data_IF_036818921568
#
_entry.id   IF_036818921568
#
_cell.length_a   1.000
_cell.length_b   1.000
_cell.length_c   1.000
_cell.angle_alpha   90.00
_cell.angle_beta   90.00
_cell.angle_gamma   90.00
#
_symmetry.space_group_name_H-M   'P 1'
#
loop_
_entity.id
_entity.type
_entity.pdbx_description
1 polymer ?
#
# COMPACT_ATOMS: atom_id res chain seq x y z
N UNK A 1 -11.49 25.95 -4.67
CA UNK A 1 -12.06 24.79 -5.10
C UNK A 1 -12.07 23.49 -4.11
N UNK A 2 -12.56 23.13 -2.59
CA UNK A 2 -12.40 22.10 -1.83
C UNK A 2 -12.66 21.02 -2.50
N UNK A 3 -10.93 20.44 -2.94
CA UNK A 3 -11.41 19.26 -3.65
C UNK A 3 -12.18 18.22 -2.33
N UNK A 4 -13.10 17.73 -2.69
CA UNK A 4 -13.75 16.30 -2.12
C UNK A 4 -12.81 15.16 -1.87
N UNK A 5 -11.74 15.14 -1.11
CA UNK A 5 -10.89 14.52 -0.94
C UNK A 5 -11.34 12.96 -0.34
N UNK A 6 -11.40 12.47 -1.13
CA UNK A 6 -12.35 10.43 -1.10
C UNK A 6 -11.68 10.38 0.49
N UNK A 7 -11.97 10.32 1.54
CA UNK A 7 -11.19 9.91 2.53
C UNK A 7 -10.87 8.62 2.88
N UNK A 8 -11.52 7.65 1.97
CA UNK A 8 -11.39 6.23 2.27
C UNK A 8 -12.14 6.06 3.30
N UNK A 9 -12.21 4.59 3.65
CA UNK A 9 -13.02 3.84 4.48
C UNK A 9 -12.75 3.96 6.07
N UNK A 10 -13.33 4.70 6.86
CA UNK A 10 -13.37 5.05 8.06
C UNK A 10 -13.22 3.50 9.23
N UNK A 11 -12.34 4.13 9.99
CA UNK A 11 -12.20 2.70 10.93
C UNK A 11 -12.94 2.68 12.16
N UNK A 12 -13.44 2.11 12.57
CA UNK A 12 -14.75 2.04 13.77
C UNK A 12 -14.31 0.52 14.42
N UNK A 13 -14.71 1.24 15.70
CA UNK A 13 -14.19 0.03 16.95
C UNK A 13 -15.60 -1.21 16.64
N UNK A 14 -16.49 -1.05 15.79
CA UNK A 14 -16.89 -2.32 15.27
C UNK A 14 -16.23 -3.45 14.62
N UNK A 15 -14.82 -2.61 14.05
CA UNK A 15 -13.76 -3.50 12.67
C UNK A 15 -13.05 -4.26 13.51
N UNK A 16 -12.94 -4.51 14.68
CA UNK A 16 -12.61 -5.35 15.49
C UNK A 16 -12.38 -6.98 14.88
N UNK A 17 -14.10 -7.30 14.46
CA UNK A 17 -14.13 -9.05 13.93
C UNK A 17 -14.60 -8.37 12.51
N UNK A 18 -14.39 -7.52 12.03
CA UNK A 18 -14.76 -7.06 10.23
C UNK A 18 -14.75 -8.26 9.54
N UNK A 19 -13.39 -9.16 9.58
CA UNK A 19 -13.08 -10.48 9.01
C UNK A 19 -14.26 -11.58 9.35
N UNK A 20 -14.33 -11.54 10.66
CA UNK A 20 -15.44 -12.75 10.87
C UNK A 20 -16.72 -12.36 10.45
N UNK A 21 -17.09 -11.23 10.47
CA UNK A 21 -18.57 -10.78 9.97
C UNK A 21 -18.93 -10.67 8.68
N UNK A 22 -17.89 -10.24 7.72
CA UNK A 22 -17.99 -10.29 6.57
C UNK A 22 -17.97 -11.61 6.11
N UNK A 23 -16.87 -12.59 6.84
CA UNK A 23 -16.85 -14.13 6.28
C UNK A 23 -18.41 -14.89 6.26
N UNK A 24 -18.34 -14.73 7.80
CA UNK A 24 -19.98 -15.44 8.07
C UNK A 24 -21.08 -14.20 7.34
N UNK A 25 -21.39 -13.25 7.17
CA UNK A 25 -22.39 -12.93 6.53
C UNK A 25 -22.44 -13.30 4.94
N UNK A 26 -21.52 -13.00 4.58
CA UNK A 26 -21.40 -13.30 3.35
C UNK A 26 -21.84 -14.91 2.60
N UNK A 27 -21.26 -16.14 4.03
CA UNK A 27 -21.14 -17.31 3.45
C UNK A 27 -22.79 -17.86 4.07
N UNK A 28 -23.36 -17.24 5.08
CA UNK A 28 -24.63 -17.15 5.37
C UNK A 28 -25.79 -16.64 4.46
N UNK A 29 -25.50 -16.09 4.05
CA UNK A 29 -26.27 -15.21 2.73
C UNK A 29 -26.05 -16.28 1.34
N UNK A 30 -24.85 -16.75 1.05
CA UNK A 30 -24.81 -17.73 -0.37
C UNK A 30 -25.97 -19.12 0.57
N UNK A 31 -25.39 -19.54 1.74
CA UNK A 31 -26.14 -20.54 1.87
C UNK A 31 -27.58 -20.95 2.07
N UNK A 32 -28.14 -19.56 2.48
CA UNK A 32 -29.41 -19.06 2.36
C UNK A 32 -30.06 -18.91 0.94
N UNK A 33 -29.43 -18.28 0.23
CA UNK A 33 -29.85 -18.16 -1.34
C UNK A 33 -29.59 -19.76 -1.89
N UNK A 34 -29.14 -20.24 -1.73
CA UNK A 34 -28.59 -21.97 -2.38
C UNK A 34 -30.30 -22.60 -1.58
N UNK A 35 -30.36 -22.43 -0.51
CA UNK A 35 -31.40 -23.35 0.24
C UNK A 35 -32.52 -22.79 -0.41
N UNK A 36 -32.71 -21.08 -0.09
CA UNK A 36 -34.29 -21.11 -0.69
C UNK A 36 -34.42 -21.65 -2.51
N UNK A 37 -32.79 -21.27 -3.01
CA UNK A 37 -32.97 -21.85 -4.84
C UNK A 37 -33.43 -22.99 -5.32
N UNK A 38 -32.64 -24.07 -3.79
CA UNK A 38 -32.95 -26.07 -4.46
C UNK A 38 -34.62 -26.14 -3.30
N UNK A 39 -34.99 -25.64 -2.67
CA UNK A 39 -36.30 -25.53 -2.21
C UNK A 39 -37.78 -24.55 -1.99
N UNK A 40 -37.21 -23.63 -3.83
CA UNK A 40 -38.49 -22.93 -3.90
C UNK A 40 -39.83 -23.53 -4.35
N UNK A 41 -39.49 -24.72 -4.94
CA UNK A 41 -41.04 -25.44 -5.68
C UNK A 41 -41.58 -26.09 -4.21
N UNK A 42 -41.10 -26.40 -3.18
CA UNK A 42 -41.47 -26.94 -2.12
C UNK A 42 -42.16 -25.75 -1.45
N UNK A 43 -41.61 -24.55 -1.48
CA UNK A 43 -41.78 -23.52 -0.46
C UNK A 43 -43.57 -22.98 -1.13
N UNK A 44 -43.39 -23.36 -2.46
CA UNK A 44 -44.82 -22.29 -2.97
C UNK A 44 -45.83 -23.13 -3.08
N UNK A 45 -45.27 -24.59 -2.58
CA UNK A 45 -46.47 -25.68 -2.47
C UNK A 45 -47.07 -25.57 -0.49
N UNK A 46 -46.34 -24.63 -0.37
CA UNK A 46 -46.78 -25.43 1.32
C UNK A 46 -47.55 -23.72 2.09
N UNK A 47 -48.72 -24.80 2.04
CA UNK A 47 -49.89 -23.81 3.17
C UNK A 47 -48.91 -23.12 4.59
N UNK A 48 -48.94 -22.09 4.44
CA UNK A 48 -48.21 -20.73 5.36
C UNK A 48 -49.16 -20.33 6.60
N UNK A 49 -50.56 -20.85 6.34
CA UNK A 49 -51.59 -20.43 7.47
C UNK A 49 -51.55 -21.83 8.38
N UNK A 50 -50.62 -22.84 8.52
CA UNK A 50 -50.42 -24.15 9.41
C UNK A 50 -48.66 -24.15 9.94
N UNK A 51 -47.91 -23.25 9.66
CA UNK A 51 -46.14 -23.41 9.21
C UNK A 51 -45.87 -23.19 11.01
N UNK A 52 -45.92 -24.47 11.39
CA UNK A 52 -44.78 -24.37 13.10
C UNK A 52 -44.16 -24.98 12.84
N UNK A 53 -42.59 -24.23 12.91
CA UNK A 53 -41.52 -24.66 12.81
C UNK A 53 -40.70 -25.60 13.69
N UNK A 54 -41.50 -25.65 14.65
CA UNK A 54 -41.08 -26.53 15.62
C UNK A 54 -41.79 -28.25 16.06
N UNK A 55 -42.94 -28.18 14.84
CA UNK A 55 -43.86 -29.50 14.94
C UNK A 55 -43.33 -30.38 14.24
N UNK A 56 -43.31 -29.60 12.67
CA UNK A 56 -42.26 -30.09 11.29
C UNK A 56 -41.49 -29.96 11.52
N UNK A 57 -40.90 -30.90 12.76
CA UNK A 57 -39.62 -31.62 13.40
C UNK A 57 -38.81 -31.67 11.92
N UNK A 58 -37.24 -31.34 11.73
CA UNK A 58 -36.49 -31.91 10.92
C UNK A 58 -36.57 -33.03 10.46
N UNK A 59 -38.00 -33.52 9.38
CA UNK A 59 -37.75 -34.62 8.76
C UNK A 59 -36.46 -34.83 8.30
N UNK A 60 -35.30 -35.21 8.55
CA UNK A 60 -34.21 -35.46 7.79
C UNK A 60 -34.59 -36.41 6.52
N UNK A 61 -35.03 -35.93 5.34
CA UNK A 61 -35.82 -36.66 4.77
C UNK A 61 -34.44 -36.87 3.68
N UNK A 62 -33.46 -37.70 2.96
CA UNK A 62 -32.27 -37.69 1.98
C UNK A 62 -32.01 -36.79 1.48
N UNK A 63 -33.14 -36.04 1.23
CA UNK A 63 -33.22 -34.92 -0.31
C UNK A 63 -32.67 -33.54 0.63
N UNK A 64 -32.95 -33.35 2.08
CA UNK A 64 -32.71 -32.04 3.01
C UNK A 64 -31.41 -32.45 3.18
N UNK A 65 -31.08 -33.80 3.34
CA UNK A 65 -29.53 -33.98 3.76
C UNK A 65 -28.24 -33.82 2.36
N UNK A 66 -28.88 -34.27 1.39
CA UNK A 66 -28.43 -33.45 -0.21
C UNK A 66 -28.21 -31.61 -0.57
N UNK A 67 -29.43 -31.22 -0.03
CA UNK A 67 -29.56 -30.05 -0.50
C UNK A 67 -28.59 -29.13 0.65
N UNK A 68 -28.25 -29.85 1.79
CA UNK A 68 -27.28 -29.15 2.67
C UNK A 68 -25.84 -29.15 2.52
N UNK A 69 -25.54 -30.73 1.88
CA UNK A 69 -24.23 -30.91 1.31
C UNK A 69 -23.74 -29.71 -0.02
N UNK A 70 -24.84 -29.94 -0.95
CA UNK A 70 -24.65 -29.03 -2.04
C UNK A 70 -24.44 -27.41 -1.58
N UNK A 71 -25.14 -26.95 -0.88
CA UNK A 71 -25.29 -25.36 -0.14
C UNK A 71 -23.90 -24.97 0.20
N UNK A 72 -23.40 -26.36 1.45
CA UNK A 72 -22.37 -26.21 2.00
C UNK A 72 -20.89 -26.29 1.11
N UNK A 73 -20.60 -27.45 0.02
CA UNK A 73 -19.71 -27.63 -0.97
C UNK A 73 -19.62 -25.98 -1.70
N UNK A 74 -20.87 -25.69 -2.32
CA UNK A 74 -21.05 -24.24 -2.86
C UNK A 74 -20.16 -23.11 -2.06
N UNK A 75 -20.67 -23.18 -0.77
CA UNK A 75 -20.12 -22.17 0.55
C UNK A 75 -18.72 -22.18 0.20
N UNK A 76 -18.66 -23.29 0.29
CA UNK A 76 -16.40 -23.54 0.37
C UNK A 76 -16.14 -23.42 -0.91
N UNK A 77 -16.49 -23.59 -2.03
CA UNK A 77 -16.54 -23.21 -3.24
C UNK A 77 -16.50 -21.72 -3.84
N UNK A 78 -17.24 -21.07 -3.23
CA UNK A 78 -17.60 -19.33 -3.17
C UNK A 78 -15.98 -18.84 -2.29
N UNK A 79 -15.78 -19.51 -0.82
CA UNK A 79 -14.99 -18.94 -0.20
C UNK A 79 -13.63 -19.38 -0.70
N UNK A 80 -13.54 -20.60 -1.67
CA UNK A 80 -12.13 -20.55 -2.01
C UNK A 80 -11.83 -19.55 -3.20
N UNK A 81 -12.70 -19.04 -4.55
CA UNK A 81 -13.01 -18.34 -5.22
C UNK A 81 -13.07 -16.81 -4.84
N UNK A 82 -13.54 -16.48 -3.94
CA UNK A 82 -13.05 -14.97 -3.39
C UNK A 82 -11.53 -15.14 -2.57
N UNK A 83 -11.30 -16.04 -2.02
CA UNK A 83 -9.63 -16.17 -1.58
C UNK A 83 -8.57 -16.18 -2.74
N UNK A 84 -8.95 -16.77 -3.79
CA UNK A 84 -7.83 -16.64 -4.72
C UNK A 84 -8.28 -15.35 -5.59
N UNK A 85 -9.25 -14.61 -6.33
CA UNK A 85 -9.47 -13.71 -7.12
C UNK A 85 -9.83 -12.75 -6.05
N UNK A 86 -9.83 -12.69 -5.52
CA UNK A 86 -10.39 -10.83 -4.29
C UNK A 86 -9.02 -10.58 -2.59
N UNK A 87 -8.00 -10.99 -3.09
CA UNK A 87 -7.40 -11.26 -2.28
C UNK A 87 -7.18 -9.59 -1.93
N UNK A 88 -6.19 -8.46 -2.78
CA UNK A 88 -6.88 -7.31 -2.36
C UNK A 88 -7.68 -6.95 -1.14
N UNK A 89 -9.07 -7.21 -1.64
CA UNK A 89 -10.17 -7.21 -1.05
C UNK A 89 -10.00 -7.72 0.06
N UNK A 90 -9.99 -8.88 0.56
CA UNK A 90 -9.68 -9.82 1.80
C UNK A 90 -8.22 -8.82 2.37
N UNK A 91 -7.57 -8.50 2.15
CA UNK A 91 -6.08 -7.82 2.65
C UNK A 91 -7.00 -6.73 2.98
N UNK A 92 -7.49 -5.81 2.32
CA UNK A 92 -8.15 -4.36 2.81
C UNK A 92 -8.91 -4.65 4.21
N UNK A 93 -9.52 -5.62 4.17
CA UNK A 93 -10.52 -5.89 5.51
C UNK A 93 -9.62 -6.20 6.66
N UNK A 94 -8.48 -7.27 6.44
CA UNK A 94 -7.58 -7.88 7.44
C UNK A 94 -7.15 -6.41 8.11
N UNK A 95 -6.33 -5.41 6.79
CA UNK A 95 -5.50 -4.47 7.62
C UNK A 95 -6.69 -3.46 8.58
N UNK A 96 -7.60 -3.10 8.08
CA UNK A 96 -8.95 -2.46 8.72
C UNK A 96 -9.11 -2.93 10.14
N UNK A 97 -8.95 -4.79 10.44
CA UNK A 97 -9.50 -4.98 11.42
C UNK A 97 -8.09 -4.96 12.51
N UNK A 98 -6.77 -5.04 12.36
CA UNK A 98 -5.69 -4.69 12.71
C UNK A 98 -5.67 -3.72 13.33
N UNK A 99 -5.78 -2.95 12.53
CA UNK A 99 -5.61 -1.13 12.90
C UNK A 99 -7.14 -0.84 13.91
N UNK A 100 -8.32 -1.42 13.87
CA UNK A 100 -8.85 -1.31 14.89
C UNK A 100 -8.43 -2.05 16.11
N UNK A 101 -7.99 -3.25 16.13
CA UNK A 101 -7.61 -3.88 16.96
C UNK A 101 -6.23 -3.40 17.96
N UNK A 102 -5.50 -2.72 17.05
CA UNK A 102 -4.47 -1.69 17.59
C UNK A 102 -4.67 -0.72 18.79
N UNK A 103 -6.26 0.41 18.00
CA UNK A 103 -6.82 1.88 18.56
C UNK A 103 -6.83 0.72 20.26
N UNK A 104 -7.97 -0.39 19.70
CA UNK A 104 -8.43 -0.75 20.85
C UNK A 104 -7.61 -1.35 22.33
N UNK A 105 -6.76 -2.37 21.88
CA UNK A 105 -5.57 -2.99 22.46
C UNK A 105 -4.88 -1.55 23.40
N UNK A 106 -4.73 -0.82 22.58
CA UNK A 106 -3.64 -0.06 23.33
C UNK A 106 -4.40 1.31 24.04
N UNK A 107 -5.75 1.04 24.11
CA UNK A 107 -6.55 1.58 24.76
C UNK A 107 -6.97 3.47 24.25
N UNK A 108 -6.62 3.94 23.00
CA UNK A 108 -6.63 5.30 22.11
C UNK A 108 -7.89 5.51 22.27
N UNK A 109 -8.87 5.29 22.99
CA UNK A 109 -10.07 6.05 22.76
C UNK A 109 -10.56 5.82 23.97
N UNK A 110 -11.95 7.01 24.41
CA UNK A 110 -12.40 7.37 25.49
C UNK A 110 -13.74 6.80 25.84
N UNK A 111 -13.96 6.10 26.64
CA UNK A 111 -15.36 5.49 26.81
C UNK A 111 -15.84 5.51 28.29
N UNK A 112 -17.17 5.75 28.10
CA UNK A 112 -17.89 5.83 29.68
C UNK A 112 -18.50 4.20 30.28
N UNK A 113 -18.34 4.18 31.38
CA UNK A 113 -18.90 3.09 31.91
C UNK A 113 -20.47 3.41 32.32
N UNK A 114 -21.36 2.77 31.30
CA UNK A 114 -22.94 2.65 31.62
C UNK A 114 -22.90 1.69 32.27
N UNK A 115 -23.82 1.62 33.41
CA UNK A 115 -24.54 0.49 34.20
C UNK A 115 -26.09 0.55 33.48
N UNK A 116 -25.81 -1.16 32.95
CA UNK A 116 -27.13 -1.24 32.18
C UNK A 116 -27.96 -1.86 33.52
N UNK A 117 -29.22 -0.38 34.07
CA UNK A 117 -30.11 -0.96 35.14
C UNK A 117 -31.15 -1.54 34.04
N UNK A 118 -30.92 -3.43 33.45
CA UNK A 118 -31.91 -4.01 33.04
C UNK A 118 -32.87 -4.20 34.04
N UNK A 119 -33.89 -3.96 33.23
CA UNK A 119 -35.89 -3.99 34.16
C UNK A 119 -36.00 -5.18 34.97
N UNK A 120 -34.58 -6.11 35.13
CA UNK A 120 -34.73 -7.04 36.02
C UNK A 120 -34.00 -7.11 37.61
N UNK A 121 -34.69 -6.46 38.17
CA UNK A 121 -33.89 -6.30 39.95
C UNK A 121 -33.02 -7.15 40.21
N UNK A 122 -32.82 -8.96 39.49
CA UNK A 122 -32.26 -9.67 40.21
C UNK A 122 -31.07 -10.37 39.86
N UNK A 123 -30.19 -9.43 38.39
CA UNK A 123 -29.22 -10.13 37.64
C UNK A 123 -28.08 -9.05 38.04
N UNK A 124 -26.89 -9.42 38.51
CA UNK A 124 -25.40 -8.33 39.07
C UNK A 124 -25.67 -7.71 37.67
N UNK A 125 -25.64 -6.55 38.09
CA UNK A 125 -25.55 -4.75 36.67
C UNK A 125 -24.30 -5.08 35.94
N UNK A 126 -24.33 -5.77 34.82
CA UNK A 126 -23.25 -5.89 33.97
C UNK A 126 -22.65 -4.43 33.53
N UNK A 127 -21.43 -3.98 34.68
CA UNK A 127 -21.05 -2.82 33.48
C UNK A 127 -20.41 -2.56 32.06
N UNK A 128 -20.97 -2.17 31.59
CA UNK A 128 -20.28 -2.12 30.39
C UNK A 128 -19.70 -0.72 29.79
N UNK A 129 -18.61 -0.99 29.20
CA UNK A 129 -18.04 0.16 28.62
C UNK A 129 -18.76 0.90 27.24
N UNK A 130 -18.77 1.92 27.12
CA UNK A 130 -19.52 2.26 26.56
C UNK A 130 -18.14 3.47 25.62
N UNK A 131 -17.98 3.12 24.38
CA UNK A 131 -16.61 4.35 23.88
C UNK A 131 -17.56 5.50 23.21
N UNK A 132 -17.22 6.55 24.01
CA UNK A 132 -17.75 8.05 23.53
C UNK A 132 -17.28 8.47 22.54
N UNK A 133 -15.66 8.11 22.36
CA UNK A 133 -14.74 9.24 21.76
C UNK A 133 -14.33 8.11 20.65
N UNK A 134 -13.65 7.99 19.49
CA UNK A 134 -12.78 6.91 19.01
C UNK A 134 -12.07 7.59 17.76
N UNK A 135 -10.80 7.72 18.00
CA UNK A 135 -10.16 8.54 16.59
C UNK A 135 -10.26 8.23 15.34
N UNK A 136 -10.71 9.21 14.66
CA UNK A 136 -10.66 9.42 13.21
C UNK A 136 -9.53 9.20 12.43
N UNK A 137 -9.53 7.52 12.09
CA UNK A 137 -8.66 7.11 11.26
C UNK A 137 -9.64 6.91 10.09
N UNK A 138 -8.83 7.35 9.12
CA UNK A 138 -8.99 6.21 7.48
C UNK A 138 -7.97 5.77 6.92
N UNK A 139 -8.78 4.75 6.35
CA UNK A 139 -7.57 3.46 5.56
C UNK A 139 -7.91 3.58 3.92
N UNK A 140 -6.78 3.65 2.92
CA UNK A 140 -7.48 3.47 1.62
C UNK A 140 -6.14 2.61 1.16
N UNK A 141 -6.57 1.95 -0.08
CA UNK A 141 -5.69 1.05 -0.77
C UNK A 141 -5.27 1.04 -2.30
N UNK A 142 -4.76 1.83 -2.75
CA UNK A 142 -4.45 1.97 -4.19
C UNK A 142 -3.45 1.72 -5.02
N UNK A 143 -3.50 0.92 -5.43
CA UNK A 143 -2.13 0.56 -6.51
C UNK A 143 -0.79 -0.19 -5.97
N UNK A 144 -1.43 -0.33 -4.87
CA UNK A 144 -0.25 -1.42 -3.76
C UNK A 144 0.40 0.00 -2.95
N UNK A 145 -0.52 0.88 -2.96
CA UNK A 145 0.04 1.58 -1.66
C UNK A 145 -1.07 1.95 -0.91
N UNK A 146 -0.64 1.62 0.48
CA UNK A 146 -1.26 2.25 1.44
C UNK A 146 -2.02 3.71 1.91
N UNK A 147 -2.44 4.04 2.23
CA UNK A 147 -2.81 5.34 2.52
C UNK A 147 -3.71 5.24 3.89
N UNK A 148 -3.18 5.79 4.90
CA UNK A 148 -3.56 5.84 6.24
C UNK A 148 -3.54 7.40 7.06
N UNK A 149 -4.84 7.86 7.11
CA UNK A 149 -5.08 9.02 7.23
C UNK A 149 -5.57 9.35 8.82
N UNK A 150 -5.15 9.72 9.30
CA UNK A 150 -5.03 9.95 11.23
C UNK A 150 -5.44 11.58 11.43
N UNK A 151 -6.58 11.47 12.10
CA UNK A 151 -7.18 13.36 12.22
C UNK A 151 -6.45 13.67 13.52
N UNK A 152 -5.83 14.64 13.18
CA UNK A 152 -5.02 15.61 14.38
C UNK A 152 -6.01 16.12 15.01
N UNK A 153 -6.22 15.46 15.95
CA UNK A 153 -6.67 16.10 17.46
C UNK A 153 -5.72 16.42 18.46
N UNK A 154 -6.05 17.51 18.94
CA UNK A 154 -5.23 18.84 20.31
C UNK A 154 -5.54 18.10 21.24
N UNK A 155 -5.87 16.53 21.30
CA UNK A 155 -6.61 16.14 22.74
C UNK A 155 -5.36 15.13 23.25
N UNK A 156 -5.66 14.10 24.06
CA UNK A 156 -4.31 13.16 25.12
C UNK A 156 -4.11 12.17 23.91
N UNK A 157 -4.56 11.71 23.10
CA UNK A 157 -4.01 10.77 22.10
C UNK A 157 -2.91 11.29 20.48
N UNK A 158 -2.65 12.46 20.72
CA UNK A 158 -1.98 12.83 19.45
C UNK A 158 -0.78 12.59 19.44
N UNK A 159 -0.16 12.88 20.60
CA UNK A 159 1.81 11.96 20.29
C UNK A 159 1.57 10.85 19.49
N UNK A 160 0.84 9.84 20.15
CA UNK A 160 0.40 8.29 19.61
C UNK A 160 0.04 8.35 18.46
N UNK A 161 -0.74 9.09 18.06
CA UNK A 161 -1.06 9.08 16.16
C UNK A 161 -0.25 9.61 15.55
N UNK A 162 0.41 10.78 16.17
CA UNK A 162 1.62 11.13 15.29
C UNK A 162 2.85 10.64 14.61
N UNK A 163 3.02 9.74 15.64
CA UNK A 163 4.28 8.61 15.62
C UNK A 163 3.80 7.40 16.22
N UNK A 164 2.95 6.74 13.98
CA UNK A 164 2.48 5.60 13.88
C UNK A 164 3.15 4.64 12.98
N UNK A 165 4.89 5.36 12.49
CA UNK A 165 5.74 4.92 11.86
C UNK A 165 6.01 3.26 11.62
N UNK A 166 6.41 3.10 12.92
CA UNK A 166 7.37 2.15 13.78
C UNK A 166 5.97 0.71 13.76
N UNK A 167 4.71 1.38 13.73
CA UNK A 167 3.71 0.59 14.36
C UNK A 167 3.11 -0.28 13.07
N UNK A 168 3.31 0.70 12.10
CA UNK A 168 2.25 0.84 10.78
C UNK A 168 3.33 -0.39 9.94
N UNK A 169 4.10 -0.29 9.96
CA UNK A 169 5.50 -0.59 9.39
C UNK A 169 5.86 -2.21 9.76
N UNK A 170 5.84 -2.31 10.97
CA UNK A 170 5.84 -3.51 11.90
C UNK A 170 4.29 -4.66 11.95
N UNK A 171 3.29 -4.12 11.90
CA UNK A 171 1.96 -4.49 11.94
C UNK A 171 1.40 -5.14 10.92
N UNK A 172 1.71 -3.90 9.87
CA UNK A 172 0.85 -4.43 8.43
C UNK A 172 1.91 -5.24 7.44
N UNK A 173 3.13 -5.07 7.83
CA UNK A 173 4.48 -5.40 6.71
C UNK A 173 4.56 -4.32 5.94
N UNK A 174 4.83 -3.39 6.01
CA UNK A 174 4.67 -2.20 4.72
C UNK A 174 6.30 -1.36 4.96
N UNK A 175 6.39 -0.16 4.14
CA UNK A 175 7.94 0.28 4.54
C UNK A 175 7.26 1.54 3.79
N UNK A 176 7.49 2.47 5.26
CA UNK A 176 6.66 3.88 4.81
C UNK A 176 7.21 4.72 3.83
N UNK A 177 7.12 5.19 3.16
CA UNK A 177 7.12 6.01 1.71
C UNK A 177 7.64 7.57 2.03
N UNK A 178 6.40 8.31 2.70
CA UNK A 178 6.04 9.41 2.84
C UNK A 178 4.79 9.76 3.63
N UNK A 179 5.23 10.67 4.74
CA UNK A 179 4.48 11.29 6.08
C UNK A 179 4.10 12.96 5.36
N UNK A 180 3.15 12.74 5.42
CA UNK A 180 2.24 14.41 5.03
C UNK A 180 1.86 14.73 5.91
N UNK A 181 1.60 16.11 6.37
CA UNK A 181 0.49 17.00 7.19
C UNK A 181 -0.39 17.60 6.45
N UNK A 182 -1.46 17.40 6.43
CA UNK A 182 -2.75 18.27 5.80
C UNK A 182 -3.41 18.81 7.15
N UNK A 183 -4.33 20.03 6.94
CA UNK A 183 -4.74 20.69 7.51
C UNK A 183 -5.45 19.33 8.33
N UNK A 184 -5.66 19.51 9.58
CA UNK A 184 -6.27 18.59 10.48
C UNK A 184 -6.03 16.97 10.28
N UNK A 185 -5.02 16.59 9.41
CA UNK A 185 -5.03 15.27 9.38
C UNK A 185 -3.69 15.05 9.23
N UNK A 186 -3.33 13.83 8.96
CA UNK A 186 -1.54 13.38 9.34
C UNK A 186 -1.92 12.24 8.09
N UNK A 187 -1.12 12.12 6.99
CA UNK A 187 -1.33 11.26 6.03
C UNK A 187 0.05 10.52 5.99
N UNK A 188 -0.02 9.14 6.38
CA UNK A 188 0.78 7.84 6.02
C UNK A 188 0.89 7.23 4.83
N UNK A 189 1.53 7.29 3.72
CA UNK A 189 1.78 6.87 2.58
C UNK A 189 2.85 5.42 2.60
N UNK A 190 2.33 4.14 2.59
CA UNK A 190 3.02 3.11 2.99
C UNK A 190 3.11 1.93 1.81
N UNK A 191 4.36 1.63 1.31
CA UNK A 191 4.68 0.37 0.00
C UNK A 191 4.36 -0.70 0.82
N UNK A 192 3.21 -1.11 0.24
CA UNK A 192 2.71 -2.69 0.32
C UNK A 192 3.35 -3.76 -0.67
N UNK A 193 3.43 -4.57 0.44
CA UNK A 193 3.29 -6.35 -0.72
C UNK A 193 4.79 -6.20 -1.56
N UNK A 194 5.87 -5.99 -0.59
CA UNK A 194 7.58 -5.18 -1.90
C UNK A 194 7.68 -6.70 -2.68
N UNK A 195 7.12 -7.74 -2.17
CA UNK A 195 7.62 -9.13 -2.91
C UNK A 195 6.57 -9.31 -4.20
N UNK A 196 5.28 -9.04 -3.85
CA UNK A 196 4.36 -9.12 -5.23
C UNK A 196 4.97 -8.10 -5.97
N UNK A 197 5.53 -6.86 -5.77
CA UNK A 197 5.54 -5.80 -6.59
C UNK A 197 7.04 -5.44 -7.04
N UNK A 198 7.86 -6.57 -6.72
CA UNK A 198 8.77 -6.85 -7.37
C UNK A 198 8.92 -7.51 -8.72
N UNK A 199 9.59 -6.22 -9.84
CA UNK A 199 10.15 -6.72 -11.35
C UNK A 199 10.94 -7.07 -10.98
N UNK A 200 11.36 -7.88 -12.13
CA UNK A 200 12.70 -8.24 -12.92
C UNK A 200 13.37 -7.12 -13.42
N UNK A 201 15.03 -7.42 -13.84
CA UNK A 201 15.81 -6.32 -14.63
C UNK A 201 15.32 -5.92 -15.74
N UNK A 202 14.92 -6.80 -16.15
CA UNK A 202 14.80 -6.44 -17.81
C UNK A 202 13.01 -6.35 -17.99
N UNK A 203 12.14 -5.74 -16.94
CA UNK A 203 11.06 -4.85 -16.57
C UNK A 203 11.79 -3.58 -16.30
N UNK A 204 12.71 -3.07 -15.17
CA UNK A 204 13.09 -1.83 -15.45
C UNK A 204 13.46 -1.19 -16.58
N UNK A 205 12.46 -0.28 -17.23
CA UNK A 205 12.61 1.07 -17.75
C UNK A 205 12.58 2.01 -17.76
N UNK A 206 13.71 3.06 -18.29
CA UNK A 206 13.57 4.32 -18.54
C UNK A 206 12.75 5.11 -19.65
N UNK A 207 11.71 5.67 -18.91
CA UNK A 207 10.94 5.84 -20.19
C UNK A 207 10.48 7.67 -19.72
N UNK A 208 10.44 8.21 -20.53
CA UNK A 208 9.42 10.05 -20.53
C UNK A 208 10.06 10.79 -19.60
N UNK A 209 11.49 10.25 -19.00
CA UNK A 209 11.60 11.21 -17.33
C UNK A 209 11.57 10.53 -16.22
N UNK A 210 11.31 9.27 -16.60
CA UNK A 210 10.74 8.15 -15.61
C UNK A 210 11.15 6.78 -15.37
N UNK A 211 11.77 6.14 -14.73
CA UNK A 211 12.46 4.78 -14.30
C UNK A 211 11.80 3.46 -13.52
N UNK A 212 11.33 3.24 -13.72
CA UNK A 212 10.07 2.15 -13.18
C UNK A 212 11.03 1.00 -12.06
N UNK A 213 10.98 1.46 -10.85
CA UNK A 213 11.56 0.73 -9.75
C UNK A 213 11.19 -0.05 -9.45
N UNK A 214 9.58 -0.68 -9.61
CA UNK A 214 8.76 -1.32 -9.12
C UNK A 214 7.35 -1.55 -9.33
N UNK A 215 6.63 -2.35 -9.99
CA UNK A 215 4.94 -1.97 -9.73
C UNK A 215 4.36 -0.86 -9.62
N UNK A 216 4.82 -0.06 -8.49
CA UNK A 216 4.20 0.70 -7.81
C UNK A 216 5.23 1.53 -7.56
N UNK A 217 6.53 1.35 -8.02
CA UNK A 217 7.35 2.40 -7.91
C UNK A 217 8.07 3.19 -8.67
N UNK A 218 7.83 4.47 -9.13
CA UNK A 218 8.80 5.06 -10.05
C UNK A 218 9.35 5.80 -9.80
N UNK A 219 10.76 6.19 -10.40
CA UNK A 219 11.52 7.59 -10.33
C UNK A 219 11.54 8.07 -11.27
N UNK A 220 11.02 9.57 -10.57
CA UNK A 220 10.46 10.41 -12.01
C UNK A 220 11.55 11.57 -11.97
N UNK A 221 13.13 11.32 -12.55
CA UNK A 221 14.07 11.77 -12.54
C UNK A 221 13.95 13.37 -13.24
N UNK A 222 12.87 13.41 -14.07
CA UNK A 222 12.26 14.80 -14.43
C UNK A 222 12.73 15.73 -13.43
N UNK A 223 11.81 15.32 -12.16
CA UNK A 223 11.35 16.25 -11.43
C UNK A 223 11.65 16.03 -10.06
N UNK A 224 12.60 14.83 -9.93
CA UNK A 224 13.65 14.65 -9.12
C UNK A 224 14.60 14.32 -9.44
N UNK A 225 15.74 14.93 -10.12
CA UNK A 225 16.78 14.40 -10.57
C UNK A 225 18.04 14.07 -9.46
N UNK A 226 17.67 14.04 -8.34
CA UNK A 226 19.09 13.45 -7.44
C UNK A 226 18.47 12.41 -6.64
N UNK A 227 18.92 11.08 -6.30
CA UNK A 227 18.97 9.58 -5.69
C UNK A 227 20.25 9.64 -5.02
N UNK A 228 19.87 9.49 -3.53
CA UNK A 228 20.88 8.24 -2.80
C UNK A 228 20.39 6.95 -2.62
N UNK A 229 21.62 6.41 -2.70
CA UNK A 229 21.28 4.95 -2.50
C UNK A 229 21.75 4.36 -0.76
N UNK A 230 21.13 4.11 0.04
CA UNK A 230 21.85 3.68 1.37
C UNK A 230 21.51 2.06 1.57
N UNK A 231 22.15 1.92 2.48
CA UNK A 231 22.30 -0.10 2.66
C UNK A 231 23.45 -0.72 3.05
N UNK A 232 23.37 -1.58 4.12
CA UNK A 232 24.71 -2.50 4.50
C UNK A 232 25.43 -3.03 3.48
N UNK A 233 26.45 -3.45 3.85
CA UNK A 233 27.51 -4.45 2.89
C UNK A 233 26.67 -5.39 2.24
N UNK A 234 26.55 -6.07 1.40
CA UNK A 234 25.92 -6.83 0.74
C UNK A 234 24.30 -6.68 0.67
N UNK A 235 24.23 -5.67 0.69
CA UNK A 235 22.66 -5.20 0.73
C UNK A 235 21.91 -4.72 -0.32
N UNK A 236 23.51 -4.93 -1.85
CA UNK A 236 22.41 -5.07 -3.09
C UNK A 236 22.83 -3.90 -3.73
N UNK A 237 23.32 -2.57 -3.39
CA UNK A 237 23.60 -1.73 -3.97
C UNK A 237 24.22 -1.30 -4.87
N UNK A 238 25.41 -1.72 -4.94
CA UNK A 238 26.00 -1.90 -6.35
C UNK A 238 25.50 -2.51 -7.56
N UNK A 239 24.83 -3.63 -7.79
CA UNK A 239 23.44 -4.40 -8.24
C UNK A 239 22.35 -3.87 -9.06
N UNK A 240 21.82 -2.79 -7.83
CA UNK A 240 20.84 -2.17 -7.86
C UNK A 240 20.92 -1.05 -9.15
N UNK A 241 22.82 -0.09 -8.80
CA UNK A 241 23.05 0.46 -9.90
C UNK A 241 23.68 0.63 -11.17
N UNK A 242 23.98 -1.24 -10.83
CA UNK A 242 24.06 -1.53 -12.39
C UNK A 242 22.60 -1.93 -12.95
N UNK A 243 22.13 -2.22 -12.09
CA UNK A 243 20.31 -2.39 -12.94
C UNK A 243 19.70 -0.46 -13.68
N UNK A 244 19.90 -0.01 -12.83
CA UNK A 244 19.71 1.85 -13.25
C UNK A 244 20.85 2.44 -14.79
N UNK A 245 22.09 1.37 -14.27
CA UNK A 245 22.88 1.76 -15.60
C UNK A 245 22.53 1.48 -16.86
N UNK A 246 22.05 -0.06 -16.38
CA UNK A 246 21.52 -0.59 -17.68
C UNK A 246 20.24 -0.29 -18.63
N UNK A 247 19.72 0.20 -17.91
CA UNK A 247 18.09 1.19 -17.70
C UNK A 247 18.07 2.32 -18.36
N UNK A 248 18.67 2.92 -17.78
CA UNK A 248 19.25 4.31 -19.01
C UNK A 248 20.20 4.19 -19.94
N UNK A 249 21.02 3.47 -20.39
CA UNK A 249 21.60 2.65 -21.35
C UNK A 249 20.42 2.70 -22.72
N UNK A 250 19.48 2.31 -22.40
CA UNK A 250 18.80 1.84 -23.70
C UNK A 250 17.90 2.88 -24.16
N UNK A 251 18.50 4.66 -23.24
CA UNK A 251 17.52 5.48 -23.74
C UNK A 251 18.94 6.31 -24.41
N UNK A 252 18.88 8.16 -24.36
CA UNK A 252 19.54 8.84 -25.28
C UNK A 252 20.53 9.53 -23.68
N UNK A 253 20.45 9.09 -22.51
CA UNK A 253 21.05 9.53 -21.40
C UNK A 253 22.74 9.69 -21.62
N UNK A 254 23.21 9.93 -20.98
CA UNK A 254 24.66 10.39 -21.30
C UNK A 254 25.15 9.97 -19.35
N UNK A 255 25.80 9.11 -19.55
CA UNK A 255 26.14 8.49 -18.33
C UNK A 255 28.00 9.28 -17.42
N UNK A 256 28.35 9.02 -16.58
CA UNK A 256 29.35 9.24 -16.25
C UNK A 256 29.97 8.25 -14.51
N UNK A 257 30.38 7.59 -15.04
CA UNK A 257 30.85 6.81 -13.69
C UNK A 257 31.87 6.86 -12.99
N UNK A 258 31.58 6.86 -11.41
CA UNK A 258 32.82 6.78 -10.58
C UNK A 258 32.84 5.48 -10.03
N UNK A 259 33.92 4.73 -9.81
CA UNK A 259 33.86 3.72 -8.99
C UNK A 259 35.50 3.71 -8.15
N UNK A 260 35.36 4.23 -7.37
CA UNK A 260 36.62 4.71 -6.26
C UNK A 260 37.33 3.40 -5.83
N UNK A 261 36.62 2.34 -6.08
CA UNK A 261 36.76 0.87 -5.33
C UNK A 261 38.07 0.29 -6.26
N UNK A 262 37.34 0.61 -7.89
CA UNK A 262 38.04 -0.16 -8.55
C UNK A 262 36.94 -1.52 -8.88
N UNK A 263 36.45 -2.08 -8.43
CA UNK A 263 35.43 -2.90 -8.46
C UNK A 263 34.55 -3.14 -9.97
N UNK A 264 33.43 -3.49 -9.27
CA UNK A 264 32.62 -4.23 -10.15
C UNK A 264 32.15 -3.30 -11.55
N UNK A 265 31.90 -1.82 -10.93
CA UNK A 265 30.85 -0.68 -11.89
C UNK A 265 32.72 -0.22 -12.84
N UNK A 266 33.87 -0.67 -12.56
CA UNK A 266 35.17 -0.07 -13.30
C UNK A 266 35.21 -0.73 -14.57
N UNK A 267 34.59 -1.92 -14.05
CA UNK A 267 34.87 -2.94 -15.11
C UNK A 267 33.65 -2.79 -16.60
N UNK A 268 32.76 -2.20 -16.64
CA UNK A 268 32.07 -0.99 -17.28
C UNK A 268 33.21 -0.39 -18.43
N UNK A 269 34.10 0.44 -17.93
CA UNK A 269 35.05 0.94 -18.63
C UNK A 269 35.80 0.47 -19.90
N UNK A 270 35.21 -1.32 -20.33
CA UNK A 270 35.76 -2.02 -21.34
C UNK A 270 35.05 -1.66 -22.26
N UNK A 271 33.64 -1.58 -21.90
CA UNK A 271 32.30 -1.22 -23.05
C UNK A 271 31.88 0.41 -23.15
N UNK A 272 32.27 1.11 -22.20
CA UNK A 272 31.92 2.78 -21.90
C UNK A 272 32.87 3.35 -21.50
N UNK A 273 32.89 4.48 -22.21
CA UNK A 273 33.89 5.09 -22.10
C UNK A 273 34.47 6.26 -20.80
N UNK A 274 32.97 6.47 -20.27
CA UNK A 274 33.13 7.74 -19.04
C UNK A 274 32.94 7.16 -18.08
N UNK A 275 34.09 6.36 -17.49
CA UNK A 275 33.98 4.81 -16.81
C UNK A 275 35.23 5.56 -16.09
N UNK A 276 35.47 6.14 -14.68
CA UNK A 276 36.82 6.50 -13.77
C UNK A 276 36.69 5.51 -12.56
N UNK A 277 38.25 5.37 -12.10
CA UNK A 277 38.02 5.02 -10.82
C UNK A 277 39.40 5.10 -10.42
N UNK A 278 40.24 6.32 -10.89
CA UNK A 278 41.66 6.87 -9.93
C UNK A 278 41.38 8.14 -9.66
N UNK A 279 41.49 8.37 -8.34
CA UNK A 279 41.22 9.90 -7.66
C UNK A 279 41.48 11.33 -8.67
N UNK A 280 42.65 11.14 -9.67
CA UNK A 280 42.57 12.31 -10.52
C UNK A 280 41.49 12.35 -11.46
N UNK A 281 41.63 11.08 -12.33
CA UNK A 281 40.57 11.02 -13.48
C UNK A 281 39.30 11.19 -12.54
N UNK A 282 38.50 10.85 -11.86
CA UNK A 282 37.77 11.34 -11.15
C UNK A 282 37.25 12.90 -10.72
N UNK A 283 38.50 13.50 -10.52
CA UNK A 283 38.33 14.80 -9.66
C UNK A 283 38.20 15.53 -11.06
N UNK A 284 38.45 15.05 -12.15
CA UNK A 284 38.42 15.98 -13.36
C UNK A 284 37.58 15.31 -14.12
N UNK A 285 36.31 14.42 -14.14
CA UNK A 285 35.19 14.00 -14.58
C UNK A 285 34.22 14.76 -13.94
N UNK A 286 34.57 14.90 -12.28
CA UNK A 286 33.62 15.77 -11.66
C UNK A 286 33.57 16.99 -11.91
N UNK A 287 35.14 17.67 -12.34
CA UNK A 287 35.07 19.24 -12.84
C UNK A 287 34.40 19.38 -14.11
N UNK A 288 34.71 18.71 -15.20
CA UNK A 288 34.60 18.82 -16.23
C UNK A 288 32.71 18.57 -16.22
N UNK A 289 32.15 17.46 -15.44
CA UNK A 289 30.81 17.61 -15.33
C UNK A 289 29.85 18.99 -14.81
N UNK A 290 30.51 19.74 -14.03
CA UNK A 290 30.05 20.87 -13.60
C UNK A 290 30.37 22.13 -13.89
N UNK A 291 31.36 22.09 -15.24
CA UNK A 291 31.40 23.09 -16.10
C UNK A 291 30.50 22.82 -17.51
N UNK A 292 30.22 21.54 -18.06
CA UNK A 292 29.32 20.97 -19.09
C UNK A 292 27.81 21.75 -18.30
N UNK A 293 27.68 21.21 -16.72
CA UNK A 293 26.04 21.66 -16.34
C UNK A 293 25.90 22.91 -16.24
N UNK A 294 26.84 23.96 -16.32
CA UNK A 294 27.08 25.45 -16.26
C UNK A 294 27.01 25.87 -17.50
N UNK A 295 27.49 25.55 -18.52
CA UNK A 295 27.65 25.97 -19.98
C UNK A 295 26.15 25.17 -20.45
N UNK A 296 25.11 23.93 -20.11
CA UNK A 296 24.36 23.70 -20.88
C UNK A 296 23.24 24.88 -20.00
N UNK A 297 23.41 25.09 -18.81
CA UNK A 297 22.16 26.17 -18.23
C UNK A 297 22.51 27.31 -19.19
N UNK A 298 23.59 27.62 -19.57
CA UNK A 298 23.26 28.93 -20.38
C UNK A 298 22.82 29.10 -21.67
N UNK A 299 23.15 27.37 -22.23
CA UNK A 299 22.68 27.72 -23.63
C UNK A 299 21.24 27.03 -23.83
N UNK A 300 20.30 26.62 -22.39
CA UNK A 300 19.52 26.18 -22.09
C UNK A 300 18.83 28.02 -22.38
N UNK A 301 19.23 28.77 -22.04
CA UNK A 301 18.24 30.13 -21.85
C UNK A 301 18.51 30.87 -23.20
N UNK A 302 19.49 30.11 -23.58
CA UNK A 302 19.51 31.01 -24.92
C UNK A 302 18.77 29.84 -26.66
N UNK A 303 18.06 28.90 -26.05
CA UNK A 303 17.27 28.16 -26.85
C UNK A 303 15.90 28.54 -27.22
N UNK A 304 15.36 28.69 -28.47
CA UNK A 304 14.18 28.97 -29.21
C UNK A 304 13.25 29.09 -28.45
N UNK A 305 13.12 27.76 -28.07
CA UNK A 305 11.81 27.54 -26.79
C UNK A 305 11.89 27.68 -25.54
N UNK A 306 12.71 28.30 -24.84
CA UNK A 306 13.20 28.55 -23.87
C UNK A 306 11.39 29.11 -22.49
N UNK A 307 11.68 28.47 -21.90
CA UNK A 307 10.74 28.77 -20.94
C UNK A 307 10.97 28.93 -19.30
N UNK A 308 10.61 29.99 -18.67
CA UNK A 308 11.26 30.18 -17.12
C UNK A 308 10.34 29.02 -16.45
N UNK A 309 11.19 28.11 -15.61
CA UNK A 309 10.67 27.15 -15.23
C UNK A 309 10.50 25.63 -15.43
N UNK A 310 10.37 25.94 -16.40
CA UNK A 310 10.73 24.15 -17.32
C UNK A 310 12.20 24.11 -17.30
N UNK A 311 12.52 22.85 -17.58
CA UNK A 311 13.99 22.20 -17.58
C UNK A 311 14.01 21.39 -19.07
N UNK A 312 15.69 20.62 -18.84
CA UNK A 312 16.17 19.85 -20.26
C UNK A 312 15.38 19.22 -20.82
N UNK A 313 14.14 18.33 -20.75
CA UNK A 313 13.12 17.95 -20.96
C UNK A 313 12.35 18.35 -22.06
N UNK A 314 11.69 19.74 -21.53
CA UNK A 314 10.93 20.08 -22.36
C UNK A 314 11.73 20.76 -23.53
N UNK A 315 12.86 20.99 -23.85
CA UNK A 315 13.50 21.37 -24.45
C UNK A 315 14.18 20.18 -25.38
N UNK A 316 13.77 18.89 -25.05
CA UNK A 316 14.29 17.62 -25.87
C UNK A 316 15.37 17.63 -25.67
N UNK A 317 16.65 17.70 -24.66
CA UNK A 317 17.82 17.57 -24.09
C UNK A 317 17.65 16.51 -23.44
N UNK A 318 19.19 15.42 -23.88
CA UNK A 318 19.38 14.37 -23.02
C UNK A 318 19.53 14.67 -21.73
N UNK A 319 18.86 13.55 -20.70
CA UNK A 319 19.89 13.88 -19.31
C UNK A 319 20.77 13.50 -19.45
N UNK A 320 21.86 14.38 -18.40
CA UNK A 320 23.18 13.54 -18.06
C UNK A 320 23.44 13.00 -16.28
N UNK A 321 23.84 11.97 -16.06
CA UNK A 321 23.85 10.89 -14.98
C UNK A 321 25.15 11.09 -14.28
N UNK A 322 25.78 11.72 -13.08
CA UNK A 322 26.88 11.52 -12.46
C UNK A 322 26.46 10.22 -11.54
N UNK A 323 27.11 8.90 -11.44
CA UNK A 323 26.89 7.88 -10.66
C UNK A 323 28.42 7.66 -10.20
N UNK A 324 27.81 7.99 -8.58
CA UNK A 324 29.01 7.14 -7.62
C UNK A 324 28.50 6.03 -7.04
N UNK A 325 29.54 4.98 -6.91
CA UNK A 325 29.23 3.45 -6.24
C UNK A 325 28.88 3.68 -4.84
N UNK A 326 30.32 4.80 -4.64
CA UNK A 326 30.46 5.13 -2.97
C UNK A 326 30.53 6.24 -2.72
N UNK A 327 29.64 6.30 -1.76
CA UNK A 327 29.80 8.29 -1.01
C UNK A 327 30.61 8.46 -0.06
N UNK A 328 31.79 8.13 0.36
CA UNK A 328 33.02 7.93 1.49
C UNK A 328 33.49 9.16 1.75
#
# INVERSE_FOLDING_TARGET
MRKIWNKGHRIRASDKHLVYHFSIGTLLFVFVAILLLLNIKQLMRTDWEHFSLLENGLTLSPYNFITILIATGVCALVAFLYYRFCYDSFKKLLHRQKLARMILENKWYEADTVQDSGFFTDLQSRSREKIVWFPKIYYQMEKGLLHIRCEITLGKYQDQLLRLEDKLESGLYCELTDKTLHDGYIEYTLLYDMIANRITIDEVRAENGCLRLMKNLVWEYDALPHALIAGGTGGGKTYFLLTLIEALLHTNAVLYILDPKNADLADLGTVMANVYHTKEEMIDCVNAFYEGMVQRSEEMKRHPNYKTGENYAYLGLPPCFLIFDEYV
#
